data_IF_232612195856
#
_entry.id   IF_232612195856
#
_cell.length_a   1.000
_cell.length_b   1.000
_cell.length_c   1.000
_cell.angle_alpha   90.00
_cell.angle_beta   90.00
_cell.angle_gamma   90.00
#
_symmetry.space_group_name_H-M   'P 1'
#
loop_
_entity.id
_entity.type
_entity.pdbx_description
1 polymer ?
#
# COMPACT_ATOMS: atom_id res chain seq x y z
N UNK A 1 17.68 -55.73 10.19
CA UNK A 1 19.20 -55.72 11.20
C UNK A 1 19.39 -55.18 12.49
N UNK A 2 19.18 -54.58 13.77
CA UNK A 2 19.77 -54.71 14.79
C UNK A 2 21.06 -53.52 14.62
N UNK A 3 21.25 -52.68 15.29
CA UNK A 3 21.63 -52.11 16.73
C UNK A 3 21.83 -50.91 17.17
N UNK A 4 21.73 -50.76 18.27
CA UNK A 4 21.87 -49.89 19.24
C UNK A 4 21.63 -47.98 19.28
N UNK A 5 20.43 -47.83 20.21
CA UNK A 5 20.33 -46.80 20.54
C UNK A 5 21.26 -46.52 21.39
N UNK A 6 21.34 -44.98 22.16
CA UNK A 6 21.81 -44.64 23.53
C UNK A 6 20.79 -43.34 24.10
N UNK A 7 20.10 -44.20 24.80
CA UNK A 7 19.73 -43.52 25.79
C UNK A 7 20.21 -42.62 27.27
N UNK A 8 20.29 -41.37 27.56
CA UNK A 8 20.90 -41.45 28.48
C UNK A 8 19.40 -40.60 29.09
N UNK A 9 19.17 -41.29 30.47
CA UNK A 9 18.18 -40.80 31.67
C UNK A 9 18.81 -40.28 32.69
N UNK A 10 18.14 -39.36 33.74
CA UNK A 10 18.69 -38.70 34.80
C UNK A 10 17.13 -38.31 35.51
N UNK A 11 16.88 -39.46 36.06
CA UNK A 11 15.57 -38.81 37.28
C UNK A 11 16.66 -38.60 38.28
N UNK A 12 15.76 -38.15 39.79
CA UNK A 12 14.68 -37.65 39.90
C UNK A 12 15.07 -36.26 41.05
N UNK A 13 14.08 -35.66 41.59
CA UNK A 13 13.39 -36.07 43.06
C UNK A 13 12.35 -35.10 43.48
N UNK A 14 11.56 -35.60 43.25
CA UNK A 14 10.08 -35.04 44.20
C UNK A 14 10.50 -34.50 45.57
N UNK A 15 9.88 -33.16 46.32
CA UNK A 15 9.79 -32.99 47.35
C UNK A 15 7.95 -32.19 47.42
N UNK A 16 7.15 -33.01 47.48
CA UNK A 16 6.30 -32.70 48.16
C UNK A 16 6.04 -31.26 49.45
N UNK A 17 4.93 -30.02 49.76
CA UNK A 17 5.38 -29.14 50.85
C UNK A 17 3.95 -28.05 50.17
N UNK A 18 3.18 -28.21 50.62
CA UNK A 18 2.60 -26.85 50.97
C UNK A 18 2.45 -26.27 52.58
N UNK A 19 2.79 -25.16 52.90
CA UNK A 19 2.25 -25.01 54.44
C UNK A 19 1.83 -23.25 53.77
N UNK A 20 0.81 -22.75 53.86
CA UNK A 20 0.26 -21.71 54.35
C UNK A 20 0.93 -20.70 55.25
N UNK A 21 0.93 -19.45 55.36
CA UNK A 21 0.54 -18.62 56.29
C UNK A 21 1.34 -18.80 57.76
N UNK A 22 2.02 -17.78 57.90
CA UNK A 22 2.20 -16.73 59.43
C UNK A 22 2.74 -15.47 58.94
N UNK A 23 2.50 -14.68 58.57
CA UNK A 23 2.78 -13.04 59.06
C UNK A 23 3.68 -12.79 60.80
N UNK A 24 4.73 -11.89 60.46
CA UNK A 24 5.04 -10.92 61.54
C UNK A 24 4.61 -9.65 61.57
N UNK A 25 4.06 -9.42 61.40
CA UNK A 25 3.11 -7.64 61.35
C UNK A 25 4.03 -6.41 62.39
N UNK A 26 4.92 -6.26 62.14
CA UNK A 26 5.59 -5.56 62.84
C UNK A 26 6.86 -4.72 61.95
N UNK A 27 6.78 -2.94 61.54
CA UNK A 27 7.30 -2.03 61.90
C UNK A 27 6.53 -1.28 60.69
N UNK A 28 5.96 -0.42 61.33
CA UNK A 28 5.06 1.29 61.20
C UNK A 28 6.30 1.88 61.09
N UNK A 29 6.42 2.42 60.22
CA UNK A 29 7.33 3.89 59.87
C UNK A 29 8.59 4.10 59.02
N UNK A 30 8.17 4.44 57.70
CA UNK A 30 8.61 5.53 57.12
C UNK A 30 7.63 5.38 55.96
N UNK A 31 6.52 5.74 55.71
CA UNK A 31 5.51 6.17 54.47
C UNK A 31 6.66 7.84 54.14
N UNK A 32 7.37 7.82 53.01
CA UNK A 32 7.80 8.78 52.15
C UNK A 32 7.39 8.17 50.68
N UNK A 33 5.98 8.89 50.45
CA UNK A 33 5.42 8.21 49.10
C UNK A 33 6.71 8.92 47.98
N UNK A 34 7.35 7.38 47.35
CA UNK A 34 7.58 7.77 46.19
C UNK A 34 6.76 7.24 45.18
N UNK A 35 6.08 8.04 44.37
CA UNK A 35 4.88 7.59 43.54
C UNK A 35 6.07 6.59 42.48
N UNK A 36 5.67 5.42 42.86
CA UNK A 36 6.44 4.19 41.55
C UNK A 36 5.69 4.58 40.55
N UNK A 37 5.86 5.61 39.56
CA UNK A 37 5.31 5.63 38.25
C UNK A 37 5.28 3.87 37.52
N UNK A 38 3.57 3.57 37.65
CA UNK A 38 3.79 2.04 36.97
C UNK A 38 4.07 3.09 35.52
N UNK A 39 5.36 2.70 35.01
CA UNK A 39 5.68 3.06 33.38
C UNK A 39 4.52 2.36 32.86
N UNK A 40 3.97 2.78 31.98
CA UNK A 40 2.75 2.07 31.23
C UNK A 40 3.61 1.43 30.17
N UNK A 41 3.58 0.10 29.98
CA UNK A 41 3.95 -0.71 29.20
C UNK A 41 3.96 -0.28 28.06
N UNK A 42 5.56 -0.73 27.59
CA UNK A 42 5.82 0.19 25.81
C UNK A 42 4.90 -0.18 25.33
N UNK A 43 4.25 0.76 24.55
CA UNK A 43 3.05 0.29 22.86
C UNK A 43 4.37 -0.33 21.96
N UNK A 44 3.44 -1.19 21.83
CA UNK A 44 4.26 -2.37 20.64
C UNK A 44 4.67 -1.24 19.72
N UNK A 45 5.14 -1.17 19.82
CA UNK A 45 6.27 -0.89 18.33
C UNK A 45 6.27 -1.59 16.93
N UNK A 46 5.86 -1.48 15.68
CA UNK A 46 5.96 -2.38 14.66
C UNK A 46 6.52 -1.66 13.83
N UNK A 47 7.93 -2.60 13.24
CA UNK A 47 8.59 -1.27 12.48
C UNK A 47 8.44 -2.49 10.68
N UNK A 48 8.67 -1.85 9.97
CA UNK A 48 8.39 -2.40 8.73
C UNK A 48 9.81 -2.75 8.07
N UNK A 49 10.29 -4.24 7.55
CA UNK A 49 11.64 -4.67 7.69
C UNK A 49 11.89 -4.52 6.02
N UNK A 50 11.40 -5.18 5.23
CA UNK A 50 11.22 -5.47 3.98
C UNK A 50 9.89 -5.26 3.05
N UNK A 51 10.31 -5.55 1.47
CA UNK A 51 9.63 -5.55 0.72
C UNK A 51 9.93 -6.92 0.06
N UNK A 52 8.89 -7.57 -0.14
CA UNK A 52 9.35 -9.10 -1.32
C UNK A 52 9.24 -9.11 -2.35
N UNK A 53 9.20 -10.54 -3.03
CA UNK A 53 9.12 -10.57 -4.31
C UNK A 53 7.70 -9.67 -4.61
N UNK A 54 7.37 -9.09 -6.10
CA UNK A 54 6.53 -8.47 -6.72
C UNK A 54 5.71 -9.48 -7.84
N UNK A 55 4.67 -10.19 -7.13
CA UNK A 55 3.71 -11.16 -7.84
C UNK A 55 2.83 -9.91 -8.62
N UNK A 56 2.40 -10.56 -9.60
CA UNK A 56 1.52 -9.42 -10.91
C UNK A 56 0.24 -10.97 -11.46
N UNK A 57 -0.59 -10.25 -11.40
CA UNK A 57 -1.70 -10.76 -10.88
C UNK A 57 -2.63 -10.45 -12.19
N UNK A 58 -3.34 -11.40 -14.22
CA UNK A 58 -3.69 -10.45 -14.63
C UNK A 58 -4.88 -10.99 -14.62
N UNK A 59 -6.27 -9.81 -14.18
CA UNK A 59 -7.60 -10.36 -14.03
C UNK A 59 -7.95 -10.15 -15.68
N UNK A 60 -9.19 -11.20 -15.69
CA UNK A 60 -10.09 -11.31 -17.13
C UNK A 60 -10.35 -9.94 -17.17
N UNK A 61 -10.34 -9.32 -19.05
CA UNK A 61 -10.81 -8.30 -19.89
C UNK A 61 -11.96 -8.12 -19.41
N UNK A 62 -13.03 -8.65 -18.87
CA UNK A 62 -13.89 -8.21 -18.60
C UNK A 62 -15.14 -8.96 -17.65
N UNK A 63 -16.26 -8.67 -17.14
CA UNK A 63 -16.65 -8.51 -16.07
C UNK A 63 -16.11 -9.05 -14.77
N UNK A 64 -17.46 -9.26 -13.54
CA UNK A 64 -17.00 -9.11 -12.21
C UNK A 64 -16.93 -10.75 -12.05
N UNK A 65 -16.84 -11.67 -12.66
CA UNK A 65 -16.35 -13.21 -12.45
C UNK A 65 -14.96 -13.23 -12.07
N UNK A 66 -14.67 -13.65 -11.17
CA UNK A 66 -12.60 -13.93 -10.78
C UNK A 66 -11.99 -14.93 -11.70
N UNK A 67 -11.28 -14.57 -12.50
CA UNK A 67 -10.53 -15.09 -13.36
C UNK A 67 -8.96 -15.78 -13.09
N UNK A 68 -8.55 -15.15 -11.90
CA UNK A 68 -7.47 -15.34 -11.47
C UNK A 68 -7.46 -14.75 -10.16
N UNK A 69 -6.94 -15.53 -9.30
CA UNK A 69 -6.36 -15.56 -7.52
C UNK A 69 -5.33 -15.83 -7.22
N UNK A 70 -4.90 -15.41 -6.18
CA UNK A 70 -3.33 -15.63 -5.41
C UNK A 70 -4.01 -15.52 -4.19
N UNK A 71 -2.73 -16.71 -3.55
CA UNK A 71 -2.91 -16.56 -1.74
C UNK A 71 -2.22 -16.07 -1.35
N UNK A 72 -2.70 -15.22 0.07
CA UNK A 72 -1.95 -14.25 0.86
C UNK A 72 -1.94 -15.24 2.09
N UNK A 73 -0.79 -15.59 2.12
CA UNK A 73 0.18 -16.35 3.65
C UNK A 73 0.25 -15.72 4.77
N UNK A 74 -1.17 -15.34 5.60
CA UNK A 74 -1.03 -15.07 6.73
C UNK A 74 -0.57 -15.82 7.86
N UNK A 75 -0.21 -15.06 8.70
CA UNK A 75 0.67 -15.69 9.97
C UNK A 75 0.15 -17.09 10.63
N UNK A 76 0.64 -17.73 11.26
CA UNK A 76 0.02 -19.11 11.85
C UNK A 76 -0.74 -20.29 11.39
N UNK A 77 -0.55 -19.93 9.34
CA UNK A 77 -1.13 -20.79 8.65
C UNK A 77 -2.10 -20.51 8.42
N UNK A 78 -2.76 -19.44 8.48
CA UNK A 78 -3.81 -19.00 8.17
C UNK A 78 -3.74 -18.40 6.90
N UNK A 79 -4.52 -18.78 5.33
CA UNK A 79 -4.53 -18.73 3.93
C UNK A 79 -5.74 -17.41 3.98
N UNK A 80 -5.40 -16.47 3.53
CA UNK A 80 -6.63 -15.54 2.02
C UNK A 80 -6.13 -15.63 1.02
N UNK A 81 -7.47 -16.08 0.35
CA UNK A 81 -7.66 -15.85 -1.31
C UNK A 81 -7.91 -14.56 -1.56
N UNK A 82 -6.94 -14.00 -1.83
CA UNK A 82 -7.59 -12.80 -3.08
C UNK A 82 -7.82 -13.32 -4.85
N UNK A 83 -8.83 -12.56 -4.98
CA UNK A 83 -9.36 -12.69 -5.95
C UNK A 83 -9.36 -11.47 -6.78
N UNK A 84 -8.90 -11.71 -8.30
CA UNK A 84 -8.96 -10.34 -9.10
C UNK A 84 -9.79 -10.40 -10.13
N UNK A 85 -10.86 -9.20 -10.22
CA UNK A 85 -12.20 -9.18 -11.17
C UNK A 85 -11.01 -8.00 -11.76
N UNK A 86 -11.65 -7.47 -13.31
CA UNK A 86 -11.39 -6.47 -14.12
C UNK A 86 -10.98 -5.34 -13.53
N UNK A 87 -11.95 -4.75 -12.59
CA UNK A 87 -11.93 -3.81 -11.67
C UNK A 87 -11.38 -3.66 -10.63
N UNK A 88 -10.63 -4.79 -10.18
CA UNK A 88 -10.01 -4.60 -9.17
C UNK A 88 -10.48 -5.86 -8.38
N UNK A 89 -9.94 -5.87 -6.97
CA UNK A 89 -10.26 -7.26 -6.39
C UNK A 89 -11.07 -7.73 -5.24
N UNK A 90 -11.43 -8.83 -4.59
CA UNK A 90 -11.69 -9.24 -3.45
C UNK A 90 -11.28 -10.43 -2.61
N UNK A 91 -11.69 -10.29 -1.37
CA UNK A 91 -10.64 -11.49 -0.72
C UNK A 91 -11.74 -12.27 -0.07
N UNK A 92 -11.49 -13.31 -0.04
CA UNK A 92 -12.24 -14.44 1.31
C UNK A 92 -11.15 -15.42 2.28
N UNK A 93 -11.35 -15.55 3.39
CA UNK A 93 -11.10 -16.82 4.08
C UNK A 93 -10.49 -18.26 2.83
N UNK A 94 -9.48 -18.76 3.32
CA UNK A 94 -8.89 -19.97 3.15
C UNK A 94 -10.67 -21.12 3.44
N UNK A 95 -10.75 -22.05 2.68
CA UNK A 95 -12.51 -22.63 2.22
C UNK A 95 -13.69 -21.85 2.47
N UNK A 96 -13.83 -20.58 2.26
CA UNK A 96 -15.19 -20.15 2.79
C UNK A 96 -15.25 -19.07 1.34
N UNK A 97 -16.67 -19.27 0.88
CA UNK A 97 -16.77 -17.90 -0.24
C UNK A 97 -17.36 -16.72 -0.06
N UNK A 98 -17.45 -16.80 1.14
CA UNK A 98 -17.75 -15.41 1.76
C UNK A 98 -16.75 -14.59 1.95
N UNK A 99 -17.17 -13.05 0.88
CA UNK A 99 -16.18 -12.04 0.85
C UNK A 99 -15.98 -11.35 2.23
N UNK A 100 -14.82 -10.51 2.83
CA UNK A 100 -14.28 -10.29 4.06
C UNK A 100 -13.59 -9.21 3.54
N UNK A 101 -13.61 -8.38 2.31
CA UNK A 101 -13.29 -7.04 1.77
C UNK A 101 -13.71 -7.07 0.09
N UNK A 102 -14.20 -6.29 -0.15
CA UNK A 102 -14.36 -5.87 -1.66
C UNK A 102 -13.46 -4.51 -1.97
N UNK A 103 -12.33 -4.02 -2.63
CA UNK A 103 -11.98 -3.41 -3.46
C UNK A 103 -12.95 -2.51 -4.05
N UNK A 104 -12.57 -0.70 -3.78
CA UNK A 104 -13.45 0.02 -4.37
C UNK A 104 -12.96 -0.53 -6.19
N UNK A 105 -13.69 -0.31 -6.96
CA UNK A 105 -13.54 -0.73 -8.28
C UNK A 105 -12.80 0.31 -9.02
N UNK A 106 -11.59 -0.25 -9.77
CA UNK A 106 -11.22 0.69 -10.41
C UNK A 106 -12.22 0.92 -11.98
N UNK A 107 -11.73 2.11 -12.12
CA UNK A 107 -12.21 2.49 -13.57
C UNK A 107 -11.87 2.02 -14.69
N UNK A 108 -11.30 0.86 -14.65
CA UNK A 108 -10.85 0.28 -16.19
C UNK A 108 -11.09 -1.32 -16.07
N UNK A 109 -11.52 -1.66 -17.25
CA UNK A 109 -11.54 -3.41 -17.03
C UNK A 109 -10.50 -4.09 -17.28
N UNK A 110 -9.64 -3.40 -17.93
CA UNK A 110 -8.20 -4.17 -18.36
C UNK A 110 -6.70 -3.97 -17.41
N UNK A 111 -6.51 -3.84 -16.13
CA UNK A 111 -5.38 -3.38 -15.80
C UNK A 111 -4.99 -5.28 -15.30
N UNK A 112 -3.87 -4.77 -14.45
CA UNK A 112 -3.19 -5.89 -13.54
C UNK A 112 -2.98 -5.11 -12.19
N UNK A 113 -3.27 -6.74 -11.40
CA UNK A 113 -2.74 -6.39 -9.65
C UNK A 113 -1.70 -6.96 -9.45
N UNK A 114 -0.99 -5.61 -8.75
CA UNK A 114 0.73 -6.26 -8.33
C UNK A 114 0.51 -6.30 -7.01
N UNK A 115 0.44 -7.30 -6.64
CA UNK A 115 0.73 -7.62 -4.83
C UNK A 115 2.39 -7.82 -4.51
N UNK A 116 2.84 -7.22 -3.15
CA UNK A 116 3.47 -7.41 -2.60
C UNK A 116 3.49 -7.58 -0.93
N UNK A 117 4.42 -8.41 -0.72
CA UNK A 117 4.49 -8.81 0.74
C UNK A 117 5.37 -7.98 1.33
N UNK A 118 4.80 -6.89 2.53
CA UNK A 118 5.36 -6.48 3.39
C UNK A 118 5.41 -6.74 4.81
N UNK A 119 7.30 -7.34 4.79
CA UNK A 119 7.70 -7.34 6.11
C UNK A 119 7.74 -6.62 7.35
N UNK A 120 7.31 -7.31 8.82
CA UNK A 120 7.32 -6.46 9.29
C UNK A 120 7.93 -7.05 11.01
N UNK A 121 8.27 -6.61 11.77
CA UNK A 121 9.31 -7.00 12.77
C UNK A 121 8.18 -7.97 14.23
N UNK A 122 6.87 -7.96 13.76
CA UNK A 122 6.07 -8.69 14.67
C UNK A 122 5.37 -9.37 13.79
N UNK A 123 5.86 -10.64 14.09
CA UNK A 123 5.43 -12.19 13.45
C UNK A 123 3.90 -12.20 13.28
N UNK A 124 3.10 -11.92 14.56
CA UNK A 124 1.90 -11.85 14.51
C UNK A 124 0.91 -11.02 13.28
N UNK A 125 1.56 -10.15 12.89
CA UNK A 125 0.91 -9.41 11.67
C UNK A 125 1.78 -10.61 10.43
N UNK A 126 0.67 -10.19 9.60
CA UNK A 126 1.11 -10.06 7.70
C UNK A 126 0.56 -8.83 6.90
N UNK A 127 1.20 -8.63 6.18
CA UNK A 127 0.83 -7.52 5.47
C UNK A 127 1.10 -7.61 3.97
N UNK A 128 0.51 -7.22 3.18
CA UNK A 128 0.44 -7.02 1.51
C UNK A 128 0.07 -5.32 1.25
N UNK A 129 0.95 -5.13 0.38
CA UNK A 129 1.45 -3.76 -0.45
C UNK A 129 0.30 -4.21 -1.87
N UNK A 130 -0.50 -3.60 -2.36
CA UNK A 130 -1.76 -4.33 -3.56
C UNK A 130 -1.65 -3.21 -4.42
N UNK A 131 -1.52 -2.62 -5.86
CA UNK A 131 -1.34 -1.66 -7.00
C UNK A 131 -2.31 -2.50 -7.74
N UNK A 132 -3.65 -1.31 -8.06
CA UNK A 132 -4.09 -2.01 -9.49
C UNK A 132 -3.23 -0.63 -10.74
N UNK A 133 -2.66 -1.42 -11.68
CA UNK A 133 -1.91 -0.79 -13.00
C UNK A 133 -3.24 -0.77 -13.96
N UNK A 134 -3.39 -0.01 -14.65
CA UNK A 134 -4.39 -0.27 -15.68
C UNK A 134 -2.75 -0.53 -16.88
N UNK A 135 -1.76 -1.30 -16.67
CA UNK A 135 -0.99 -1.90 -17.95
C UNK A 135 -1.01 -1.17 -19.15
N UNK A 136 -1.88 -0.16 -19.33
CA UNK A 136 -1.24 1.23 -20.40
C UNK A 136 -0.30 1.13 -20.82
N UNK A 137 0.03 2.20 -21.98
CA UNK A 137 1.53 2.04 -22.81
C UNK A 137 2.02 3.41 -21.11
N UNK A 138 1.59 4.14 -20.57
CA UNK A 138 1.91 4.86 -19.17
C UNK A 138 1.76 4.24 -18.39
N UNK A 139 1.63 2.93 -17.99
CA UNK A 139 1.81 2.00 -16.40
C UNK A 139 1.34 2.69 -15.50
N UNK A 140 0.25 3.76 -15.36
CA UNK A 140 -0.70 4.57 -14.72
C UNK A 140 -1.25 3.45 -13.72
N UNK A 141 -1.35 3.21 -12.29
CA UNK A 141 -1.72 2.92 -11.09
C UNK A 141 -3.11 3.49 -11.03
N UNK A 142 -4.22 2.95 -10.77
CA UNK A 142 -5.28 3.44 -9.99
C UNK A 142 -5.70 3.00 -9.14
N UNK A 143 -5.53 2.34 -8.39
CA UNK A 143 -5.31 2.23 -6.51
C UNK A 143 -4.40 1.84 -6.18
N UNK A 144 -4.31 1.96 -4.61
CA UNK A 144 -3.23 1.19 -3.81
C UNK A 144 -4.20 1.31 -2.31
N UNK A 145 -3.44 -0.31 -1.95
CA UNK A 145 -4.09 -0.56 -0.97
C UNK A 145 -2.81 -1.23 0.14
N UNK A 146 -2.82 -1.42 1.27
CA UNK A 146 -2.02 -1.74 2.34
C UNK A 146 -3.36 -2.48 3.19
N UNK A 147 -3.10 -4.12 3.03
CA UNK A 147 -3.88 -4.51 3.94
C UNK A 147 -2.92 -5.88 4.65
N UNK A 148 -3.79 -6.88 5.39
CA UNK A 148 -3.29 -7.60 6.09
C UNK A 148 -3.74 -8.40 7.35
N UNK A 149 -3.46 -9.37 7.95
CA UNK A 149 -3.70 -9.66 8.81
C UNK A 149 -3.28 -9.93 10.40
N UNK A 150 -3.98 -9.38 11.46
CA UNK A 150 -3.45 -9.55 12.98
C UNK A 150 -4.05 -10.75 13.42
N UNK A 151 -3.92 -11.86 14.46
CA UNK A 151 -4.82 -12.45 15.38
C UNK A 151 -5.59 -12.88 14.28
N UNK A 152 -5.46 -13.67 13.35
CA UNK A 152 -6.26 -14.35 12.13
C UNK A 152 -7.67 -13.32 11.34
N UNK A 153 -7.34 -12.04 11.85
CA UNK A 153 -8.61 -11.38 10.85
C UNK A 153 -7.79 -10.46 9.96
N UNK A 154 -8.76 -10.51 8.97
CA UNK A 154 -8.35 -9.41 7.58
C UNK A 154 -8.27 -7.95 8.05
N UNK A 155 -7.40 -7.15 7.85
CA UNK A 155 -7.52 -5.80 8.30
C UNK A 155 -6.89 -5.19 6.35
N UNK A 156 -7.84 -3.55 6.48
CA UNK A 156 -7.81 -3.10 5.72
C UNK A 156 -7.25 -1.52 5.98
N UNK A 157 -5.79 -1.10 6.31
CA UNK A 157 -4.82 0.00 6.56
C UNK A 157 -4.81 1.14 5.57
N UNK A 158 -4.74 0.73 5.08
CA UNK A 158 -4.53 2.51 3.71
C UNK A 158 -5.47 1.71 2.38
N UNK A 159 -6.60 2.52 1.90
CA UNK A 159 -7.00 2.46 0.84
C UNK A 159 -6.96 3.76 -0.47
N UNK A 160 -7.68 3.48 -1.31
CA UNK A 160 -7.65 4.41 -2.01
C UNK A 160 -7.90 5.89 -1.76
N UNK A 161 -9.13 5.46 -1.13
CA UNK A 161 -9.82 6.79 0.05
C UNK A 161 -8.78 7.63 0.78
N UNK A 162 -8.63 6.66 1.63
CA UNK A 162 -7.24 7.40 2.69
C UNK A 162 -6.19 7.72 2.19
N UNK A 163 -5.88 7.30 0.61
CA UNK A 163 -4.68 8.27 -0.37
C UNK A 163 -5.01 9.73 -0.77
N UNK A 164 -6.48 9.63 -0.93
CA UNK A 164 -6.99 10.81 -1.28
C UNK A 164 -7.34 12.12 -0.28
N UNK A 165 -7.81 11.50 0.56
CA UNK A 165 -7.53 12.43 1.71
C UNK A 165 -6.46 12.98 2.33
N UNK A 166 -5.36 11.92 2.13
CA UNK A 166 -3.97 12.31 2.34
C UNK A 166 -3.30 12.94 1.28
N UNK A 167 -3.83 13.75 0.57
CA UNK A 167 -3.57 14.40 -0.91
C UNK A 167 -2.97 13.56 -1.71
N UNK A 168 -3.12 12.57 -2.10
CA UNK A 168 -2.35 11.46 -3.00
C UNK A 168 -3.59 10.49 -3.77
N UNK A 169 -4.30 11.80 -4.51
CA UNK A 169 -5.27 10.47 -5.02
C UNK A 169 -4.77 9.78 -6.41
N UNK A 170 -4.89 8.89 -6.29
CA UNK A 170 -4.80 7.80 -7.69
C UNK A 170 -6.38 8.39 -8.92
N UNK A 171 -5.92 8.17 -9.65
CA UNK A 171 -6.42 8.95 -10.74
C UNK A 171 -7.87 8.22 -11.24
N UNK A 172 -9.26 8.51 -11.14
CA UNK A 172 -10.35 8.41 -11.43
C UNK A 172 -10.80 8.95 -12.96
N UNK A 173 -11.40 7.45 -13.23
CA UNK A 173 -11.55 7.94 -15.13
C UNK A 173 -12.83 8.77 -15.21
N UNK A 174 -13.33 8.99 -14.32
CA UNK A 174 -14.21 9.87 -14.04
C UNK A 174 -13.93 11.59 -14.62
N UNK A 175 -12.87 11.61 -13.72
CA UNK A 175 -12.21 13.33 -13.45
C UNK A 175 -11.01 13.36 -14.17
N UNK A 176 -10.64 13.22 -15.58
CA UNK A 176 -9.64 13.23 -16.40
C UNK A 176 -9.25 14.93 -16.54
N UNK A 177 -10.28 15.64 -15.91
CA UNK A 177 -10.32 16.94 -16.49
C UNK A 177 -9.32 17.83 -15.24
N UNK A 178 -8.53 17.45 -14.40
CA UNK A 178 -7.69 17.55 -13.30
C UNK A 178 -6.50 17.14 -12.66
N UNK A 179 -6.57 15.71 -13.20
CA UNK A 179 -4.92 15.06 -12.84
C UNK A 179 -4.82 14.49 -14.47
N UNK A 180 -3.29 14.64 -14.59
CA UNK A 180 -2.64 14.39 -16.02
C UNK A 180 -1.66 13.43 -15.64
N UNK A 181 -1.62 12.72 -16.74
CA UNK A 181 -0.31 11.85 -16.60
C UNK A 181 -0.51 10.15 -16.12
N UNK A 182 0.23 9.29 -15.91
CA UNK A 182 -0.03 8.39 -15.63
C UNK A 182 0.89 8.27 -14.31
N UNK A 183 -0.26 8.28 -13.03
CA UNK A 183 0.27 8.19 -11.54
C UNK A 183 0.65 7.04 -11.36
N UNK A 184 2.29 7.21 -10.46
CA UNK A 184 2.73 5.88 -10.18
C UNK A 184 3.25 6.28 -8.80
N UNK A 185 3.24 4.86 -8.25
CA UNK A 185 3.97 4.93 -6.80
C UNK A 185 4.87 4.37 -7.15
N UNK A 186 6.00 4.52 -6.01
CA UNK A 186 7.66 3.56 -6.04
C UNK A 186 7.55 3.70 -4.31
N UNK A 187 8.24 2.27 -4.22
CA UNK A 187 8.05 1.99 -2.28
C UNK A 187 9.54 1.37 -2.71
N UNK A 188 9.97 1.95 -0.84
CA UNK A 188 11.28 1.25 -0.72
C UNK A 188 11.02 1.48 0.81
N UNK A 189 11.56 0.45 1.65
CA UNK A 189 12.28 0.30 3.08
C UNK A 189 13.70 1.02 3.46
N UNK A 190 13.39 2.45 4.35
CA UNK A 190 14.46 2.71 5.23
C UNK A 190 14.04 2.93 6.69
N UNK A 191 14.68 2.62 7.43
CA UNK A 191 14.69 2.84 8.70
C UNK A 191 13.13 2.43 9.43
N UNK A 192 12.60 1.30 9.43
CA UNK A 192 11.52 0.56 9.65
C UNK A 192 10.26 0.89 9.37
N UNK A 193 10.20 1.77 8.13
CA UNK A 193 9.22 2.65 7.33
C UNK A 193 9.13 2.35 6.22
N UNK A 194 7.93 1.80 5.51
CA UNK A 194 8.10 1.89 3.93
C UNK A 194 7.90 3.51 3.61
N UNK A 195 8.67 3.80 2.53
CA UNK A 195 8.77 5.26 1.88
C UNK A 195 7.92 4.95 0.56
N UNK A 196 7.12 5.69 0.55
CA UNK A 196 6.30 5.94 -0.95
C UNK A 196 6.97 7.16 -1.73
N UNK A 197 7.36 7.33 -3.07
CA UNK A 197 7.10 8.37 -3.72
C UNK A 197 5.68 8.49 -4.81
N UNK A 198 5.10 9.56 -4.68
CA UNK A 198 3.94 9.91 -5.88
C UNK A 198 4.75 11.00 -6.49
N UNK A 199 4.51 10.13 -7.58
CA UNK A 199 4.81 10.76 -9.18
C UNK A 199 3.91 10.39 -10.52
N UNK A 200 3.63 12.00 -10.76
CA UNK A 200 2.72 11.83 -12.49
C UNK A 200 4.01 12.07 -13.21
N UNK A 201 3.55 11.14 -14.87
CA UNK A 201 4.34 11.07 -15.91
C UNK A 201 3.68 12.44 -17.00
N UNK A 202 4.50 13.70 -16.52
CA UNK A 202 4.57 15.31 -17.88
C UNK A 202 4.59 14.76 -18.91
N UNK A 203 3.76 14.78 -19.75
CA UNK A 203 4.12 14.76 -21.24
C UNK A 203 3.46 15.89 -21.89
N UNK A 204 4.69 16.46 -22.12
CA UNK A 204 4.23 18.15 -22.94
C UNK A 204 3.54 17.69 -24.26
N UNK A 205 2.96 18.45 -25.03
CA UNK A 205 2.14 18.51 -25.73
C UNK A 205 2.87 18.71 -27.25
N UNK A 206 3.90 19.35 -27.45
CA UNK A 206 5.24 19.25 -28.65
C UNK A 206 6.56 18.74 -28.30
N UNK A 207 6.39 17.77 -27.41
CA UNK A 207 7.45 16.55 -27.12
C UNK A 207 6.84 15.34 -27.27
N UNK A 208 7.86 14.61 -27.86
CA UNK A 208 7.38 12.63 -28.08
C UNK A 208 7.00 12.30 -26.74
N UNK A 209 6.65 11.28 -26.89
CA UNK A 209 6.12 10.26 -25.45
C UNK A 209 6.94 9.57 -24.59
N UNK A 210 8.29 9.70 -25.57
CA UNK A 210 9.91 9.35 -25.06
C UNK A 210 10.70 10.01 -24.54
N UNK A 211 9.90 11.74 -24.54
CA UNK A 211 10.42 13.00 -23.90
C UNK A 211 9.71 13.21 -22.61
N UNK A 212 8.70 12.51 -22.10
CA UNK A 212 7.90 12.47 -21.00
C UNK A 212 9.13 12.68 -20.19
N UNK A 213 8.50 13.37 -18.85
CA UNK A 213 8.91 13.81 -17.44
C UNK A 213 8.15 13.37 -15.97
N UNK A 214 8.63 12.10 -15.67
CA UNK A 214 7.94 12.05 -14.73
C UNK A 214 8.50 13.33 -13.61
N UNK A 215 7.67 13.42 -12.78
CA UNK A 215 7.61 14.74 -11.81
C UNK A 215 7.39 13.84 -10.30
N UNK A 216 8.35 13.46 -9.26
CA UNK A 216 7.98 13.25 -7.80
C UNK A 216 7.33 14.51 -7.83
N UNK A 217 5.84 14.78 -7.48
CA UNK A 217 4.63 15.60 -6.70
C UNK A 217 4.96 15.71 -5.11
N UNK A 218 5.05 14.16 -4.45
CA UNK A 218 4.96 14.07 -2.88
C UNK A 218 5.77 12.98 -2.87
N UNK A 219 6.06 13.06 -1.36
CA UNK A 219 6.32 12.27 -0.62
C UNK A 219 5.74 11.65 0.63
N UNK A 220 5.93 10.35 1.04
CA UNK A 220 4.58 9.93 2.32
C UNK A 220 5.74 8.85 2.90
N UNK A 221 5.17 8.67 4.52
CA UNK A 221 5.77 7.44 4.83
C UNK A 221 4.53 6.53 5.32
N UNK A 222 4.54 5.44 5.18
CA UNK A 222 3.40 4.50 5.71
C UNK A 222 4.23 3.94 6.88
N UNK A 223 3.68 3.87 8.14
CA UNK A 223 4.44 3.08 9.27
C UNK A 223 3.37 2.70 10.76
N UNK A 224 3.53 2.67 11.40
CA UNK A 224 2.99 1.74 12.56
C UNK A 224 2.56 3.36 13.75
N UNK A 225 1.82 3.42 13.55
CA UNK A 225 0.99 4.45 14.87
C UNK A 225 0.85 3.92 15.93
N UNK A 226 1.47 4.33 16.74
CA UNK A 226 0.74 3.50 18.33
C UNK A 226 -0.27 4.05 18.88
N UNK A 227 -1.13 5.45 18.80
CA UNK A 227 -2.07 5.69 19.25
C UNK A 227 -3.03 5.33 18.58
N UNK A 228 -3.22 5.11 17.32
CA UNK A 228 -4.15 4.48 16.57
C UNK A 228 -4.20 2.75 16.31
N UNK A 229 -3.25 2.23 16.95
CA UNK A 229 -2.89 0.89 16.86
C UNK A 229 -2.95 0.24 15.45
N UNK A 230 -2.39 0.99 14.43
CA UNK A 230 -2.97 0.77 12.82
C UNK A 230 -1.31 1.52 12.16
N UNK A 231 -0.96 0.50 10.89
CA UNK A 231 -0.44 1.17 9.89
C UNK A 231 -1.20 2.66 9.24
N UNK A 232 -0.29 3.83 9.15
CA UNK A 232 -1.00 5.25 8.27
C UNK A 232 -0.19 5.65 7.80
N UNK A 233 -0.33 6.54 6.43
CA UNK A 233 0.35 7.42 6.27
C UNK A 233 0.82 8.51 6.62
N UNK A 234 1.92 9.36 6.59
CA UNK A 234 2.51 10.50 7.86
C UNK A 234 3.40 10.93 6.88
N UNK A 235 3.78 12.16 7.51
CA UNK A 235 5.13 12.64 7.29
C UNK A 235 5.41 13.15 5.23
N UNK A 236 3.53 13.57 5.20
CA UNK A 236 3.13 14.05 3.74
C UNK A 236 4.13 15.07 3.39
N UNK A 237 4.90 15.19 2.13
CA UNK A 237 5.57 16.20 1.96
C UNK A 237 5.48 16.71 0.45
N UNK A 238 5.40 18.21 0.12
CA UNK A 238 5.24 18.68 -1.43
C UNK A 238 6.40 18.32 -1.78
N UNK A 239 7.01 18.39 -2.98
CA UNK A 239 8.15 18.04 -3.71
C UNK A 239 7.96 19.18 -4.92
N UNK A 240 7.46 18.59 -5.59
CA UNK A 240 6.97 19.18 -6.85
C UNK A 240 8.24 19.61 -7.90
N UNK A 241 9.35 20.10 -7.62
CA UNK A 241 10.41 20.37 -8.45
C UNK A 241 11.10 19.35 -8.48
N UNK A 242 11.23 17.78 -8.15
CA UNK A 242 11.86 17.01 -8.84
C UNK A 242 11.27 16.54 -10.41
N UNK A 243 12.33 15.66 -11.17
CA UNK A 243 12.06 15.06 -12.24
C UNK A 243 13.01 14.15 -12.52
N UNK A 244 12.77 13.05 -13.32
CA UNK A 244 13.29 11.96 -14.37
C UNK A 244 13.05 11.80 -15.54
N UNK A 245 13.89 12.22 -16.54
CA UNK A 245 13.43 11.10 -17.79
C UNK A 245 12.86 9.89 -17.92
N UNK A 246 11.54 9.70 -18.99
CA UNK A 246 10.44 8.67 -18.71
C UNK A 246 11.13 7.30 -18.67
N UNK A 247 12.83 7.61 -19.49
CA UNK A 247 13.16 6.11 -19.81
C UNK A 247 14.12 5.89 -18.43
N UNK A 248 14.60 6.67 -17.25
CA UNK A 248 15.21 6.17 -15.93
C UNK A 248 14.46 6.34 -14.85
N UNK A 249 13.14 6.44 -15.28
CA UNK A 249 12.43 6.38 -14.00
C UNK A 249 11.85 5.12 -13.87
N UNK A 250 12.43 3.75 -14.39
CA UNK A 250 12.47 2.56 -14.21
C UNK A 250 13.24 1.54 -13.76
N UNK A 251 13.93 2.59 -12.90
CA UNK A 251 15.00 1.56 -12.44
C UNK A 251 14.84 1.82 -10.41
N UNK A 252 15.45 0.55 -10.29
CA UNK A 252 15.24 0.31 -8.72
C UNK A 252 15.97 1.74 -7.60
N UNK A 253 16.92 2.22 -8.68
CA UNK A 253 17.40 3.37 -7.68
C UNK A 253 17.00 5.25 -8.81
N UNK A 254 16.38 5.86 -8.44
CA UNK A 254 15.75 6.71 -9.00
C UNK A 254 16.63 7.87 -8.57
N UNK A 255 18.06 8.76 -9.21
CA UNK A 255 18.33 9.68 -9.14
C UNK A 255 17.51 10.91 -9.62
N UNK A 256 16.47 11.44 -8.90
CA UNK A 256 15.85 12.88 -9.28
C UNK A 256 16.52 13.68 -9.32
N UNK A 257 16.62 14.48 -10.20
CA UNK A 257 17.09 16.20 -10.87
C UNK A 257 16.41 17.11 -10.85
N UNK A 258 16.72 17.88 -10.40
CA UNK A 258 16.09 19.21 -9.68
C UNK A 258 15.81 19.96 -10.95
N UNK A 259 14.62 20.73 -11.69
CA UNK A 259 13.79 21.19 -12.49
C UNK A 259 15.27 22.48 -12.44
N UNK A 260 15.33 23.28 -13.77
CA UNK A 260 15.56 24.59 -13.72
C UNK A 260 14.69 25.27 -14.05
N UNK A 261 14.40 26.35 -13.49
CA UNK A 261 13.57 27.71 -13.37
C UNK A 261 12.92 27.75 -15.30
N UNK A 262 13.46 27.55 -16.26
CA UNK A 262 12.89 27.65 -16.90
C UNK A 262 11.71 26.27 -17.58
N UNK A 263 12.47 25.26 -16.71
CA UNK A 263 11.68 24.32 -16.47
C UNK A 263 10.31 23.78 -15.64
N UNK A 264 10.44 24.29 -14.41
CA UNK A 264 9.76 24.56 -13.58
C UNK A 264 8.46 25.51 -14.38
N UNK A 265 8.92 26.59 -14.85
CA UNK A 265 8.05 27.77 -15.64
C UNK A 265 7.37 27.10 -16.91
N UNK A 266 8.15 26.25 -17.41
CA UNK A 266 7.28 25.13 -18.40
C UNK A 266 6.44 24.28 -17.82
N UNK A 267 6.91 23.75 -17.10
CA UNK A 267 5.77 22.73 -15.97
C UNK A 267 4.28 23.40 -15.76
N UNK A 268 5.07 24.06 -14.71
CA UNK A 268 3.94 25.24 -14.68
C UNK A 268 2.41 25.49 -15.24
N UNK A 269 3.37 26.56 -16.59
CA UNK A 269 2.51 26.99 -17.74
C UNK A 269 1.98 25.83 -18.43
N UNK A 270 2.29 25.07 -19.20
CA UNK A 270 2.42 23.18 -19.58
C UNK A 270 1.03 22.66 -18.95
N UNK A 271 1.32 22.70 -17.82
CA UNK A 271 0.42 22.13 -17.28
C UNK A 271 -1.20 23.25 -17.07
N UNK A 272 -1.22 24.48 -16.72
CA UNK A 272 -2.16 25.48 -17.21
C UNK A 272 -3.11 24.95 -18.34
N UNK A 273 -1.90 24.92 -19.23
CA UNK A 273 -2.28 25.27 -20.90
C UNK A 273 -2.99 24.39 -21.20
N UNK A 274 -2.30 22.69 -20.80
CA UNK A 274 -3.22 21.20 -21.35
C UNK A 274 -4.65 21.17 -20.67
N UNK A 275 -4.47 21.99 -19.28
CA UNK A 275 -5.59 21.69 -18.76
C UNK A 275 -6.74 21.91 -19.76
N UNK A 276 -6.52 23.50 -20.13
CA UNK A 276 -7.86 23.98 -21.28
C UNK A 276 -7.90 23.11 -22.30
N UNK A 277 -7.18 22.78 -22.85
CA UNK A 277 -6.89 22.45 -24.25
C UNK A 277 -7.31 20.77 -23.82
N UNK A 278 -7.09 19.63 -23.21
CA UNK A 278 -7.28 18.85 -22.59
C UNK A 278 -9.12 18.29 -22.43
N UNK A 279 -9.53 19.51 -21.53
CA UNK A 279 -11.11 19.32 -21.55
C UNK A 279 -11.64 19.64 -22.36
N UNK A 280 -11.15 20.40 -23.75
CA UNK A 280 -11.77 20.85 -24.53
C UNK A 280 -11.76 19.66 -25.99
N UNK A 281 -10.69 18.81 -25.83
CA UNK A 281 -10.65 17.24 -26.79
C UNK A 281 -11.10 16.42 -25.95
N UNK A 282 -11.63 16.18 -24.45
CA UNK A 282 -12.08 15.14 -24.21
C UNK A 282 -13.76 15.53 -24.36
N UNK A 283 -13.97 16.55 -24.28
CA UNK A 283 -15.61 16.96 -24.50
C UNK A 283 -15.76 17.11 -26.42
N UNK A 284 -14.98 17.66 -26.92
CA UNK A 284 -15.17 17.10 -27.98
C UNK A 284 -15.11 15.82 -28.73
N UNK A 285 -14.54 14.70 -28.19
CA UNK A 285 -14.53 13.60 -28.84
C UNK A 285 -15.61 12.77 -28.08
N UNK A 286 -16.40 12.87 -26.46
CA UNK A 286 -17.20 12.56 -25.89
C UNK A 286 -18.66 13.06 -26.57
N UNK A 287 -18.96 14.43 -27.34
CA UNK A 287 -19.70 14.99 -27.90
C UNK A 287 -19.45 13.82 -29.78
N UNK A 288 -18.55 13.85 -30.05
CA UNK A 288 -18.35 13.26 -31.71
C UNK A 288 -18.85 11.62 -30.95
N UNK A 289 -18.63 11.39 -29.96
CA UNK A 289 -19.20 9.16 -29.97
C UNK A 289 -20.47 9.74 -29.48
N UNK A 290 -21.10 10.74 -28.60
CA UNK A 290 -22.36 10.46 -28.19
C UNK A 290 -23.50 10.83 -29.52
N UNK A 291 -22.87 12.58 -30.34
CA UNK A 291 -23.46 11.88 -31.51
C UNK A 291 -23.52 10.87 -32.71
N UNK A 292 -22.33 9.80 -32.66
CA UNK A 292 -22.46 9.05 -33.59
C UNK A 292 -22.46 7.27 -32.82
N UNK A 293 -23.25 7.69 -31.79
CA UNK A 293 -23.51 6.42 -30.97
C UNK A 293 -25.56 6.81 -30.61
N UNK A 294 -25.73 7.59 -30.39
CA UNK A 294 -26.98 7.88 -30.33
C UNK A 294 -27.50 8.54 -28.79
N UNK A 295 -26.48 9.25 -28.19
CA UNK A 295 -26.96 9.66 -26.73
C UNK A 295 -25.74 8.86 -26.04
N UNK A 296 -25.03 8.16 -26.32
CA UNK A 296 -24.52 7.39 -25.42
C UNK A 296 -22.76 7.93 -25.41
N UNK A 297 -22.44 8.22 -24.08
CA UNK A 297 -21.03 8.54 -23.78
C UNK A 297 -19.66 7.53 -24.17
N UNK A 298 -19.15 7.94 -24.55
CA UNK A 298 -17.82 7.18 -24.67
C UNK A 298 -17.01 7.08 -22.84
N UNK A 299 -17.94 6.19 -22.26
CA UNK A 299 -17.50 6.08 -20.78
C UNK A 299 -18.84 6.84 -20.13
#
# INVERSE_FOLDING_TARGET
>A
MDKKLKVILISAVVVMGAAAAAVPAYWSGLLHGGDAAQTEPAKPQISILALGEKRTIYPPTRGDEPSASCVLEGAEGNHFTMHCKASGFYITPEDSEERIYDSEDAPYEHGRVEVTEVQVSDPSYRLWSIVYDSNGNSGTQHGYWLVGEKDGQFISYITPTSMKEAGLPMPDAEDWGEKKGGHRLRFYVEDGILKMEYTFEFWPPNVSHAEAWRVLDKTADIQWDNDSGAFQLTNIQDVGDMKVSRAKGFGREIQWEKMTDDEKTYYENGLKGYRNQHLTYVKRVNQSYSALTGGKTLY
#
